data_IF_090351761481
#
_entry.id   IF_090351761481
#
_cell.length_a   1.000
_cell.length_b   1.000
_cell.length_c   1.000
_cell.angle_alpha   90.00
_cell.angle_beta   90.00
_cell.angle_gamma   90.00
#
_symmetry.space_group_name_H-M   'P 1'
#
loop_
_entity.id
_entity.type
_entity.pdbx_description
1 polymer ?
#
# COMPACT_ATOMS: atom_id res chain seq x y z
N UNK A 1 5.46 -34.31 53.85
CA UNK A 1 4.80 -35.73 54.21
C UNK A 1 6.16 -36.08 54.81
N UNK A 2 6.78 -36.55 55.99
CA UNK A 2 7.43 -37.46 56.39
C UNK A 2 7.55 -38.98 55.66
N UNK A 3 8.47 -39.79 55.07
CA UNK A 3 8.59 -40.74 54.36
C UNK A 3 8.23 -41.74 56.00
N UNK A 4 7.40 -42.77 55.36
CA UNK A 4 7.06 -44.13 55.99
C UNK A 4 7.82 -45.28 56.29
N UNK A 5 8.64 -45.01 55.23
CA UNK A 5 10.23 -45.89 55.05
C UNK A 5 11.13 -45.39 55.67
N UNK A 6 11.90 -45.92 56.18
CA UNK A 6 13.48 -45.63 56.96
C UNK A 6 14.38 -46.33 56.29
N UNK A 7 15.59 -46.29 55.28
CA UNK A 7 16.42 -46.66 54.99
C UNK A 7 17.51 -47.04 56.11
N UNK A 8 18.12 -48.24 55.73
CA UNK A 8 19.03 -48.59 56.65
C UNK A 8 20.20 -49.44 56.51
N UNK A 9 20.14 -50.09 55.40
CA UNK A 9 21.32 -50.57 55.09
C UNK A 9 21.11 -50.99 53.75
N UNK A 10 22.50 -50.93 53.39
CA UNK A 10 22.72 -50.94 51.32
C UNK A 10 23.30 -52.22 51.51
N UNK A 11 23.04 -53.22 50.49
CA UNK A 11 23.78 -54.83 50.18
C UNK A 11 23.60 -55.26 51.63
N UNK A 12 24.98 -55.76 51.93
CA UNK A 12 25.81 -56.20 53.10
C UNK A 12 26.11 -54.95 53.96
N UNK A 13 26.31 -53.98 53.89
CA UNK A 13 26.75 -53.35 54.89
C UNK A 13 25.13 -52.69 55.73
N UNK A 14 25.24 -52.83 57.41
CA UNK A 14 24.38 -52.12 58.17
C UNK A 14 24.56 -50.60 58.52
N UNK A 15 25.31 -50.30 57.80
CA UNK A 15 24.78 -48.97 57.92
C UNK A 15 24.49 -48.38 55.98
N UNK A 16 24.56 -46.70 55.64
CA UNK A 16 24.19 -46.26 54.94
C UNK A 16 25.50 -45.30 54.32
N UNK A 17 26.13 -45.85 53.55
CA UNK A 17 27.42 -44.92 52.90
C UNK A 17 26.72 -43.69 52.07
N UNK A 18 27.49 -42.70 52.40
CA UNK A 18 26.82 -41.09 51.78
C UNK A 18 27.95 -40.67 51.02
N UNK A 19 27.80 -40.91 50.54
CA UNK A 19 29.11 -39.89 49.01
C UNK A 19 28.94 -38.27 49.47
N UNK A 20 30.09 -37.75 49.90
CA UNK A 20 30.37 -35.86 50.06
C UNK A 20 31.66 -35.81 48.85
N UNK A 21 31.54 -34.40 49.62
CA UNK A 21 32.36 -33.60 48.30
C UNK A 21 34.13 -34.16 48.64
N UNK A 22 34.45 -34.77 49.72
CA UNK A 22 35.78 -35.00 50.18
C UNK A 22 35.95 -36.77 50.17
N UNK A 23 34.87 -37.24 50.02
CA UNK A 23 35.27 -39.02 50.67
C UNK A 23 33.52 -39.40 50.87
N UNK A 24 33.78 -40.74 51.79
CA UNK A 24 32.09 -41.31 51.58
C UNK A 24 32.52 -40.74 53.47
N UNK A 25 31.41 -40.97 54.06
CA UNK A 25 31.27 -41.32 55.30
C UNK A 25 30.15 -42.32 56.02
N UNK A 26 29.96 -42.60 56.70
CA UNK A 26 28.44 -43.93 57.25
C UNK A 26 27.67 -42.76 57.76
N UNK A 27 26.86 -43.58 57.35
CA UNK A 27 25.23 -42.64 58.54
C UNK A 27 24.78 -44.40 58.59
N UNK A 28 24.26 -44.30 60.24
CA UNK A 28 23.81 -45.43 60.88
C UNK A 28 22.44 -45.10 61.12
N UNK A 29 21.37 -45.02 59.97
CA UNK A 29 20.13 -44.91 60.07
C UNK A 29 19.35 -45.22 61.51
N UNK A 30 19.57 -46.72 62.08
CA UNK A 30 19.54 -47.03 63.37
C UNK A 30 19.73 -46.26 64.43
N UNK A 31 20.64 -45.86 64.40
CA UNK A 31 21.34 -45.04 65.97
C UNK A 31 20.35 -44.18 66.06
N UNK A 32 19.50 -42.88 65.19
CA UNK A 32 19.28 -41.86 65.18
C UNK A 32 17.86 -42.27 64.81
N UNK A 33 17.28 -43.09 64.89
CA UNK A 33 15.62 -43.48 64.84
C UNK A 33 14.53 -42.35 65.66
N UNK A 34 14.98 -42.23 66.66
CA UNK A 34 14.54 -40.76 67.32
C UNK A 34 14.19 -39.53 66.40
N UNK A 35 14.73 -39.34 65.34
CA UNK A 35 14.71 -38.37 64.62
C UNK A 35 13.15 -38.66 63.83
N UNK A 36 13.24 -40.50 63.36
CA UNK A 36 11.94 -40.38 62.80
C UNK A 36 10.76 -40.69 63.54
N UNK A 37 11.05 -40.12 64.82
CA UNK A 37 9.63 -40.72 65.94
C UNK A 37 9.10 -42.37 66.25
N UNK A 38 10.54 -42.93 65.54
CA UNK A 38 10.13 -44.67 66.04
C UNK A 38 11.05 -45.40 67.11
N UNK A 39 10.85 -46.61 67.22
CA UNK A 39 11.31 -46.72 68.45
C UNK A 39 12.56 -47.08 68.09
N UNK A 40 13.33 -47.02 69.43
CA UNK A 40 15.03 -47.00 69.39
C UNK A 40 15.43 -48.41 69.86
N UNK A 41 16.37 -49.18 69.21
CA UNK A 41 17.30 -50.30 69.58
C UNK A 41 18.50 -50.42 69.58
N UNK A 42 18.90 -51.54 70.21
CA UNK A 42 20.29 -51.46 69.69
C UNK A 42 20.81 -51.96 68.80
N UNK A 43 21.58 -51.27 67.19
CA UNK A 43 21.79 -51.70 66.33
C UNK A 43 22.97 -52.52 66.54
N UNK A 44 23.14 -53.70 65.48
CA UNK A 44 24.52 -54.47 65.11
C UNK A 44 25.36 -53.37 64.92
N UNK A 45 26.31 -53.00 65.79
CA UNK A 45 27.31 -52.28 65.62
C UNK A 45 28.97 -52.68 64.59
N UNK A 46 28.93 -53.97 64.25
CA UNK A 46 29.97 -55.18 63.86
C UNK A 46 30.65 -53.90 62.75
N UNK A 47 31.71 -53.69 62.28
CA UNK A 47 32.59 -53.12 61.30
C UNK A 47 32.17 -51.81 60.82
N UNK A 48 31.95 -50.50 62.19
CA UNK A 48 31.85 -49.41 62.18
C UNK A 48 33.18 -48.59 61.79
N UNK A 49 34.18 -49.17 62.01
CA UNK A 49 35.51 -49.24 62.20
C UNK A 49 35.85 -49.20 60.44
N UNK A 50 35.14 -49.27 59.68
CA UNK A 50 36.08 -49.68 58.57
C UNK A 50 35.70 -48.87 57.19
N UNK A 51 34.99 -47.98 56.73
CA UNK A 51 34.62 -47.04 56.14
C UNK A 51 33.85 -45.42 56.82
N UNK A 52 35.15 -44.90 56.74
CA UNK A 52 36.12 -43.54 56.72
C UNK A 52 36.75 -43.61 55.42
N UNK A 53 36.15 -43.10 53.65
CA UNK A 53 37.02 -42.84 53.06
C UNK A 53 37.50 -41.74 52.25
N UNK A 54 38.98 -41.31 52.42
CA UNK A 54 39.12 -39.56 51.58
C UNK A 54 38.78 -40.43 49.94
N UNK A 55 38.91 -39.39 49.11
CA UNK A 55 39.32 -39.57 47.61
C UNK A 55 40.55 -39.24 47.33
N UNK A 56 41.32 -39.12 48.07
CA UNK A 56 42.82 -39.14 48.60
C UNK A 56 43.76 -40.53 48.30
N UNK A 57 42.61 -41.24 49.49
CA UNK A 57 42.86 -42.63 49.13
C UNK A 57 43.58 -43.45 48.18
N UNK A 58 44.64 -44.24 47.76
CA UNK A 58 44.94 -45.21 46.47
C UNK A 58 43.76 -46.05 46.13
N UNK A 59 43.00 -46.71 47.18
CA UNK A 59 41.67 -47.61 46.89
C UNK A 59 40.50 -46.80 46.40
N UNK A 60 40.62 -45.67 46.22
CA UNK A 60 39.08 -44.83 46.33
C UNK A 60 37.95 -45.18 44.74
N UNK A 61 38.96 -45.69 43.95
CA UNK A 61 38.10 -46.07 42.88
C UNK A 61 37.06 -47.09 42.92
N UNK A 62 38.32 -48.44 43.55
CA UNK A 62 37.51 -49.44 44.05
C UNK A 62 36.29 -49.62 45.17
N UNK A 63 36.86 -48.67 45.77
CA UNK A 63 35.50 -48.03 47.20
C UNK A 63 34.37 -47.85 46.58
N UNK A 64 34.55 -46.37 46.36
CA UNK A 64 33.35 -46.03 44.98
C UNK A 64 32.68 -46.67 44.25
N UNK A 65 33.22 -47.97 43.66
CA UNK A 65 32.34 -49.03 42.60
C UNK A 65 31.64 -49.88 43.63
N UNK A 66 32.22 -50.24 44.80
CA UNK A 66 31.65 -50.85 45.84
C UNK A 66 30.66 -50.16 46.39
N UNK A 67 30.34 -49.34 46.83
CA UNK A 67 29.18 -47.87 47.57
C UNK A 67 28.10 -47.96 46.22
N UNK A 68 28.59 -47.68 45.30
CA UNK A 68 27.74 -47.72 43.73
C UNK A 68 26.89 -48.67 43.64
N UNK A 69 27.58 -50.02 43.52
CA UNK A 69 26.93 -51.66 43.69
C UNK A 69 26.39 -51.67 44.84
N UNK A 70 26.83 -51.40 46.15
CA UNK A 70 25.14 -51.53 47.24
C UNK A 70 24.67 -50.65 47.55
N UNK A 71 24.47 -49.30 46.68
CA UNK A 71 23.46 -48.57 46.37
C UNK A 71 22.42 -49.18 45.31
N UNK A 72 22.89 -50.24 44.84
CA UNK A 72 21.71 -50.67 43.70
C UNK A 72 20.90 -51.73 44.70
N UNK A 73 20.94 -52.15 45.96
CA UNK A 73 20.01 -53.08 46.45
C UNK A 73 20.10 -52.31 47.87
N UNK A 74 19.04 -51.54 47.84
CA UNK A 74 18.84 -50.61 49.35
C UNK A 74 17.70 -51.59 50.20
N UNK A 75 17.93 -51.30 51.27
CA UNK A 75 17.04 -52.27 52.07
C UNK A 75 16.48 -51.15 53.09
N UNK A 76 14.67 -51.30 53.19
CA UNK A 76 13.93 -50.07 53.69
C UNK A 76 13.40 -50.89 54.95
N UNK A 77 12.73 -50.24 56.31
CA UNK A 77 11.85 -50.83 56.90
C UNK A 77 11.52 -49.87 57.39
N UNK A 78 9.65 -50.37 57.29
CA UNK A 78 8.63 -49.27 57.91
C UNK A 78 8.69 -49.13 58.98
N UNK A 79 8.14 -47.87 59.05
CA UNK A 79 8.67 -46.84 60.64
C UNK A 79 7.61 -47.45 61.35
N UNK A 80 7.68 -47.93 62.74
CA UNK A 80 7.11 -48.42 63.78
C UNK A 80 6.05 -47.23 64.47
N UNK A 81 5.43 -47.03 64.77
CA UNK A 81 4.85 -46.36 65.68
C UNK A 81 4.13 -46.55 66.71
N UNK A 82 4.32 -47.09 67.62
CA UNK A 82 3.84 -48.01 68.65
C UNK A 82 4.58 -48.09 69.94
N UNK A 83 4.42 -47.66 71.39
CA UNK A 83 4.84 -47.55 72.59
C UNK A 83 5.96 -46.57 72.90
N UNK A 84 6.56 -47.05 74.26
CA UNK A 84 7.88 -45.91 74.71
C UNK A 84 8.96 -45.88 73.65
N UNK A 85 8.91 -44.89 73.14
CA UNK A 85 10.14 -44.55 72.42
C UNK A 85 11.75 -44.94 72.81
N UNK A 86 12.02 -45.55 73.78
CA UNK A 86 13.42 -46.17 74.17
C UNK A 86 13.33 -47.36 74.81
N UNK A 87 13.92 -48.72 74.05
CA UNK A 87 13.84 -49.85 75.39
C UNK A 87 15.05 -49.52 76.10
N UNK A 88 13.98 -49.86 77.52
CA UNK A 88 15.34 -50.10 78.94
C UNK A 88 16.66 -50.53 78.41
N UNK A 89 16.74 -51.50 77.83
CA UNK A 89 18.22 -52.64 77.46
C UNK A 89 19.23 -51.51 76.09
N UNK A 90 18.48 -50.42 75.36
CA UNK A 90 18.76 -49.52 74.49
C UNK A 90 19.90 -48.16 75.68
N UNK A 91 18.72 -48.10 76.11
CA UNK A 91 19.31 -47.21 77.75
C UNK A 91 20.47 -47.38 78.58
N UNK A 92 20.18 -48.70 78.89
CA UNK A 92 21.85 -49.52 79.59
C UNK A 92 22.96 -49.81 78.33
N UNK A 93 22.77 -49.94 76.73
CA UNK A 93 23.67 -50.04 76.26
C UNK A 93 24.25 -48.27 76.20
N UNK A 94 23.93 -47.08 76.19
CA UNK A 94 23.97 -46.62 75.46
C UNK A 94 24.92 -45.93 76.87
N UNK A 95 24.34 -46.05 77.82
CA UNK A 95 25.15 -45.98 79.44
C UNK A 95 26.59 -46.19 79.37
N UNK A 96 26.78 -47.48 78.85
CA UNK A 96 28.11 -47.94 79.16
C UNK A 96 28.72 -47.06 78.15
N UNK A 97 28.19 -46.80 76.61
CA UNK A 97 29.30 -46.24 75.57
C UNK A 97 30.29 -44.81 76.52
N UNK A 98 29.30 -43.97 76.87
CA UNK A 98 29.69 -42.54 78.03
C UNK A 98 30.75 -42.89 78.13
N UNK A 99 30.61 -44.19 78.58
CA UNK A 99 31.98 -44.17 80.56
C UNK A 99 33.50 -44.89 79.39
N UNK A 100 33.12 -45.31 78.43
CA UNK A 100 34.74 -45.60 77.78
C UNK A 100 35.59 -45.02 76.34
N UNK A 101 35.12 -43.56 76.38
CA UNK A 101 35.05 -42.74 75.38
C UNK A 101 35.42 -41.06 76.14
N UNK A 102 35.40 -40.63 77.02
CA UNK A 102 35.75 -39.87 77.98
C UNK A 102 37.10 -39.74 78.35
N UNK A 103 38.30 -39.38 77.97
CA UNK A 103 39.75 -39.12 78.53
C UNK A 103 38.95 -37.73 79.61
N UNK A 104 38.93 -37.71 80.86
CA UNK A 104 38.71 -37.11 82.02
C UNK A 104 40.17 -35.95 81.31
N UNK A 105 38.79 -34.74 81.62
CA UNK A 105 39.67 -33.46 81.17
C UNK A 105 41.10 -33.38 82.59
N UNK A 106 42.20 -33.22 81.53
CA UNK A 106 43.54 -32.80 82.37
C UNK A 106 43.61 -31.58 82.99
N UNK A 107 43.57 -31.28 84.42
CA UNK A 107 43.18 -29.84 85.03
C UNK A 107 44.47 -28.74 84.54
N UNK A 108 45.43 -28.92 83.47
CA UNK A 108 46.40 -28.26 82.93
C UNK A 108 46.52 -27.32 81.84
N UNK A 109 44.92 -27.51 81.58
CA UNK A 109 44.79 -27.04 80.01
C UNK A 109 43.82 -25.55 80.27
N UNK A 110 43.34 -25.29 81.55
CA UNK A 110 42.38 -24.10 81.53
C UNK A 110 43.37 -22.73 81.40
N UNK A 111 44.50 -22.84 81.32
CA UNK A 111 45.37 -22.00 81.91
C UNK A 111 45.88 -21.15 80.67
N UNK A 112 46.18 -22.48 79.38
CA UNK A 112 46.61 -22.18 78.21
C UNK A 112 46.15 -21.62 76.98
N UNK A 113 44.22 -21.88 76.86
CA UNK A 113 43.69 -21.29 76.38
C UNK A 113 43.44 -20.11 76.07
N UNK A 114 43.28 -19.41 77.66
CA UNK A 114 43.26 -18.05 77.20
C UNK A 114 44.38 -17.13 76.86
N UNK A 115 45.52 -17.70 76.91
CA UNK A 115 46.39 -16.81 76.44
C UNK A 115 47.30 -16.62 74.80
N UNK A 116 46.61 -18.25 74.33
CA UNK A 116 46.56 -18.22 73.26
C UNK A 116 45.56 -17.31 71.99
N UNK A 117 44.48 -16.56 72.47
CA UNK A 117 43.99 -15.91 72.31
C UNK A 117 43.66 -14.18 72.12
N UNK A 118 45.01 -13.95 72.66
CA UNK A 118 45.09 -12.27 73.40
C UNK A 118 46.04 -11.40 72.11
N UNK A 119 46.48 -11.62 71.38
CA UNK A 119 47.58 -11.61 70.70
C UNK A 119 47.96 -11.31 68.78
N UNK A 120 47.27 -12.53 68.56
CA UNK A 120 47.28 -12.60 67.25
C UNK A 120 45.92 -12.63 65.99
N UNK A 121 45.41 -12.15 65.27
CA UNK A 121 43.96 -12.15 64.43
C UNK A 121 44.19 -13.91 63.99
N UNK A 122 43.19 -14.79 64.64
CA UNK A 122 43.27 -16.14 64.19
C UNK A 122 43.17 -15.75 62.96
N UNK A 123 43.65 -17.23 62.27
CA UNK A 123 43.11 -17.31 60.73
C UNK A 123 42.22 -17.48 60.21
N UNK A 124 40.77 -17.85 61.10
CA UNK A 124 39.19 -17.68 60.86
C UNK A 124 38.62 -15.79 60.91
N UNK A 125 39.21 -15.30 61.81
CA UNK A 125 39.10 -13.82 61.77
C UNK A 125 39.71 -13.16 60.08
N UNK A 126 40.77 -12.92 59.99
CA UNK A 126 40.96 -12.99 58.29
C UNK A 126 40.24 -13.34 57.77
N UNK A 127 39.58 -14.68 57.59
CA UNK A 127 39.00 -15.31 56.57
C UNK A 127 37.09 -14.56 56.70
N UNK A 128 37.16 -14.05 57.75
CA UNK A 128 35.79 -13.53 58.19
C UNK A 128 35.60 -12.27 57.52
N UNK A 129 36.50 -11.41 57.85
CA UNK A 129 36.66 -10.00 56.95
C UNK A 129 36.94 -10.09 55.87
N UNK A 130 37.85 -11.01 55.06
CA UNK A 130 37.90 -11.01 53.71
C UNK A 130 36.55 -11.31 53.11
N UNK A 131 35.72 -12.20 53.77
CA UNK A 131 34.37 -12.39 53.13
C UNK A 131 33.53 -12.20 53.70
N UNK A 132 33.53 -10.93 54.43
CA UNK A 132 32.52 -9.49 54.76
C UNK A 132 33.31 -7.85 53.35
N UNK A 133 34.53 -8.42 53.16
CA UNK A 133 34.73 -7.10 52.33
C UNK A 133 34.24 -7.80 51.19
N UNK A 134 34.09 -9.33 50.72
CA UNK A 134 33.80 -9.87 49.27
C UNK A 134 32.40 -9.44 49.28
N UNK A 135 31.40 -9.87 50.41
CA UNK A 135 30.42 -9.65 49.99
C UNK A 135 29.63 -8.46 50.00
N UNK A 136 30.14 -7.64 50.12
CA UNK A 136 30.21 -6.15 50.26
C UNK A 136 30.79 -5.41 48.59
N UNK A 137 31.51 -6.15 48.51
CA UNK A 137 31.94 -5.54 46.79
C UNK A 137 30.83 -6.33 45.73
N UNK A 138 30.59 -7.62 46.22
CA UNK A 138 29.23 -8.40 45.34
C UNK A 138 28.23 -7.53 45.37
N UNK A 139 28.06 -6.74 46.53
CA UNK A 139 26.59 -6.46 47.05
C UNK A 139 26.63 -5.25 45.71
N UNK A 140 27.42 -4.18 46.07
CA UNK A 140 27.72 -3.49 44.94
C UNK A 140 27.69 -3.62 43.05
N UNK A 141 28.07 -4.48 43.15
CA UNK A 141 28.28 -5.23 41.80
C UNK A 141 26.80 -5.68 41.44
N UNK A 142 25.76 -6.15 42.15
CA UNK A 142 24.78 -6.30 42.23
C UNK A 142 24.09 -5.11 41.79
N UNK A 143 24.00 -3.84 42.54
CA UNK A 143 23.37 -3.02 42.37
C UNK A 143 23.73 -1.87 41.37
N UNK A 144 24.39 -1.93 41.10
CA UNK A 144 24.96 -1.51 39.58
C UNK A 144 24.61 -1.76 38.24
N UNK A 145 24.43 -3.74 38.43
CA UNK A 145 23.91 -3.89 37.29
C UNK A 145 22.31 -4.22 37.64
N UNK A 146 21.50 -3.83 38.37
CA UNK A 146 20.08 -3.66 38.81
C UNK A 146 20.13 -2.22 38.14
N UNK A 147 21.07 -1.03 38.25
CA UNK A 147 20.88 -0.06 37.93
C UNK A 147 20.56 0.24 36.39
N UNK A 148 21.64 -0.57 35.95
CA UNK A 148 22.58 -0.35 34.28
C UNK A 148 20.91 -1.42 33.64
N UNK A 149 20.31 -2.07 34.15
CA UNK A 149 19.13 -3.58 33.48
C UNK A 149 18.39 -2.20 33.48
N UNK A 150 17.91 -1.82 34.34
CA UNK A 150 16.94 -0.36 34.23
C UNK A 150 16.85 0.71 33.53
N UNK A 151 18.45 1.01 33.07
CA UNK A 151 18.33 2.10 32.02
C UNK A 151 18.27 1.41 30.77
N UNK A 152 18.38 -0.09 30.59
CA UNK A 152 18.44 -0.59 29.24
C UNK A 152 16.98 -0.69 28.74
N UNK A 153 16.40 -1.40 30.02
CA UNK A 153 14.68 -1.62 29.45
C UNK A 153 14.13 -0.09 29.07
N UNK A 154 14.31 0.57 29.89
CA UNK A 154 13.85 2.38 29.22
C UNK A 154 14.27 2.62 28.08
N UNK A 155 15.54 2.31 27.36
CA UNK A 155 16.11 2.51 25.95
C UNK A 155 15.45 1.33 25.01
N UNK A 156 15.00 0.25 25.75
CA UNK A 156 14.22 -0.40 24.93
C UNK A 156 12.87 0.34 24.71
N UNK A 157 12.04 0.49 25.50
CA UNK A 157 10.80 0.94 25.60
C UNK A 157 11.12 2.35 24.76
N UNK A 158 11.91 2.89 24.86
CA UNK A 158 11.77 4.32 24.05
C UNK A 158 11.94 4.03 22.39
N UNK A 159 12.89 2.78 21.82
CA UNK A 159 13.14 2.44 20.93
C UNK A 159 11.86 2.16 20.09
N UNK A 160 10.97 0.93 20.99
CA UNK A 160 10.04 0.55 21.03
C UNK A 160 8.99 1.64 20.39
N UNK A 161 8.52 2.33 21.43
CA UNK A 161 7.60 3.43 20.79
C UNK A 161 8.19 4.32 19.60
N UNK A 162 9.06 4.43 19.39
CA UNK A 162 9.89 5.38 18.05
C UNK A 162 9.76 4.39 16.85
N UNK A 163 9.66 3.39 17.20
CA UNK A 163 9.41 2.41 15.79
C UNK A 163 7.69 2.49 15.95
N UNK A 164 7.45 1.83 16.73
CA UNK A 164 5.63 1.99 16.49
C UNK A 164 5.16 3.51 15.45
N UNK A 165 5.65 4.82 16.11
CA UNK A 165 5.49 5.96 15.49
C UNK A 165 6.03 5.91 14.16
N UNK A 166 7.22 5.46 13.84
CA UNK A 166 7.46 5.59 11.83
C UNK A 166 6.79 5.00 11.90
N UNK A 167 6.11 3.29 12.26
CA UNK A 167 5.28 2.54 11.37
C UNK A 167 4.05 3.32 10.97
N UNK A 168 3.34 3.99 11.90
CA UNK A 168 2.17 4.46 11.58
C UNK A 168 2.37 5.86 10.38
N UNK A 169 3.65 6.19 10.96
CA UNK A 169 3.85 7.90 9.67
C UNK A 169 4.33 7.16 8.03
N UNK A 170 4.95 5.91 8.35
CA UNK A 170 4.85 5.02 6.62
C UNK A 170 3.43 4.60 6.41
N UNK A 171 2.87 4.12 7.44
CA UNK A 171 1.36 3.63 6.82
C UNK A 171 1.08 4.29 6.02
N UNK A 172 0.91 5.55 7.01
CA UNK A 172 -0.02 6.95 6.10
C UNK A 172 0.43 7.40 4.64
N UNK A 173 2.20 7.62 4.94
CA UNK A 173 2.82 8.42 3.52
C UNK A 173 2.26 7.06 2.58
N UNK A 174 1.83 5.68 2.64
CA UNK A 174 1.65 4.67 1.83
C UNK A 174 0.43 4.90 1.29
N UNK A 175 -0.19 5.23 2.15
CA UNK A 175 -1.97 5.43 2.15
C UNK A 175 -1.83 7.10 1.44
N UNK A 176 -1.60 7.64 1.55
CA UNK A 176 -1.63 8.81 0.11
C UNK A 176 -0.92 8.79 -0.79
N UNK A 177 0.50 8.11 -1.02
CA UNK A 177 0.97 7.18 -2.41
C UNK A 177 -0.07 6.52 -3.10
N UNK A 178 -0.57 5.97 -2.66
CA UNK A 178 -1.75 5.04 -3.13
C UNK A 178 -2.57 5.62 -3.69
N UNK A 179 -3.13 7.15 -3.01
CA UNK A 179 -4.29 8.00 -3.73
C UNK A 179 -4.06 8.76 -4.63
N UNK A 180 -2.69 9.20 -4.43
CA UNK A 180 -1.66 9.92 -5.28
C UNK A 180 -1.79 9.63 -7.07
N UNK A 181 -1.87 8.31 -6.37
CA UNK A 181 -1.46 6.84 -8.00
C UNK A 181 -2.59 6.81 -8.60
N UNK A 182 -3.86 6.50 -7.75
CA UNK A 182 -5.27 6.78 -8.03
C UNK A 182 -5.91 8.24 -8.85
N UNK A 183 -5.30 9.41 -8.69
CA UNK A 183 -5.35 10.60 -8.80
C UNK A 183 -4.67 10.84 -10.42
N UNK A 184 -3.30 10.11 -10.26
CA UNK A 184 -2.80 10.26 -11.31
C UNK A 184 -2.92 9.21 -12.91
N UNK A 185 -3.86 8.24 -12.24
CA UNK A 185 -4.84 7.23 -13.55
C UNK A 185 -6.03 7.75 -14.13
N UNK A 186 -6.46 8.27 -13.11
CA UNK A 186 -7.82 9.25 -13.12
C UNK A 186 -7.33 10.37 -14.20
N UNK A 187 -6.19 11.44 -13.90
CA UNK A 187 -5.71 12.27 -14.51
C UNK A 187 -5.32 11.86 -16.07
N UNK A 188 -4.85 11.23 -16.68
CA UNK A 188 -4.32 9.94 -17.36
C UNK A 188 -6.00 9.94 -18.25
N UNK A 189 -6.84 9.56 -17.78
CA UNK A 189 -8.08 8.76 -18.16
C UNK A 189 -8.33 9.91 -18.89
N UNK A 190 -8.91 11.01 -17.68
CA UNK A 190 -9.05 12.45 -18.23
C UNK A 190 -8.57 13.27 -19.64
N UNK A 191 -7.81 12.97 -19.77
CA UNK A 191 -6.59 13.40 -20.69
C UNK A 191 -6.70 12.55 -21.83
N UNK A 192 -6.98 11.26 -21.90
CA UNK A 192 -7.42 10.44 -22.78
C UNK A 192 -8.82 11.11 -23.55
N UNK A 193 -9.77 11.36 -22.46
CA UNK A 193 -10.98 11.58 -23.00
C UNK A 193 -11.49 13.01 -23.63
N UNK A 194 -10.42 13.78 -23.01
CA UNK A 194 -10.80 14.90 -23.36
C UNK A 194 -9.56 15.54 -24.86
N UNK A 195 -9.12 14.49 -25.04
CA UNK A 195 -8.10 14.60 -26.60
C UNK A 195 -6.71 15.16 -26.49
N UNK A 196 -6.74 15.56 -25.17
CA UNK A 196 -5.09 16.50 -24.97
C UNK A 196 -3.90 14.95 -24.76
N UNK A 197 -4.50 13.97 -24.87
CA UNK A 197 -3.32 12.67 -25.13
C UNK A 197 -2.96 12.60 -26.44
N UNK A 198 -3.13 13.52 -27.33
CA UNK A 198 -2.70 13.64 -28.43
C UNK A 198 -1.52 13.71 -28.84
N UNK A 199 -0.42 13.36 -29.25
CA UNK A 199 1.09 13.39 -29.50
C UNK A 199 1.14 14.20 -30.57
N UNK A 200 2.57 15.05 -30.10
CA UNK A 200 3.09 16.12 -30.82
C UNK A 200 3.37 15.60 -32.66
N UNK A 201 2.94 14.55 -33.50
CA UNK A 201 3.11 14.26 -34.28
C UNK A 201 1.53 13.94 -34.86
N UNK A 202 0.46 13.59 -34.21
CA UNK A 202 -0.41 14.10 -34.08
C UNK A 202 -1.25 14.86 -34.65
N UNK A 203 -0.98 16.02 -33.93
CA UNK A 203 -1.32 17.70 -33.96
C UNK A 203 -0.38 17.83 -35.48
N UNK A 204 0.98 17.60 -35.40
CA UNK A 204 1.62 17.90 -36.89
C UNK A 204 0.95 17.07 -38.16
N UNK A 205 0.52 16.35 -37.98
CA UNK A 205 -0.21 15.79 -38.93
C UNK A 205 -1.68 16.61 -39.38
N UNK A 206 -2.75 16.94 -38.43
CA UNK A 206 -3.67 17.52 -38.15
C UNK A 206 -3.12 18.96 -39.10
N UNK A 207 -2.69 19.35 -38.93
CA UNK A 207 -1.85 21.10 -38.85
C UNK A 207 -1.76 20.93 -40.65
N UNK A 208 -0.99 19.51 -40.93
CA UNK A 208 -0.42 19.46 -42.38
C UNK A 208 -2.08 19.25 -43.13
N UNK A 209 -3.22 18.09 -42.88
CA UNK A 209 -3.83 18.24 -43.27
C UNK A 209 -5.22 19.15 -43.55
N UNK A 210 -5.39 20.24 -42.16
CA UNK A 210 -5.88 21.39 -42.71
C UNK A 210 -5.49 22.24 -43.26
N UNK A 211 -4.20 22.69 -43.49
CA UNK A 211 -3.41 23.69 -44.40
C UNK A 211 -3.61 22.56 -45.82
N UNK A 212 -3.64 21.33 -46.78
CA UNK A 212 -3.36 21.11 -47.66
C UNK A 212 -5.15 21.64 -48.06
N UNK A 213 -6.30 21.60 -46.90
CA UNK A 213 -7.99 21.75 -47.33
C UNK A 213 -7.92 23.23 -48.02
N UNK A 214 -6.80 24.07 -46.78
CA UNK A 214 -6.84 25.85 -47.12
C UNK A 214 -6.52 26.09 -48.38
N UNK A 215 -5.43 25.51 -48.81
CA UNK A 215 -4.99 25.75 -50.23
C UNK A 215 -6.01 25.32 -51.17
N UNK A 216 -6.83 23.91 -51.01
CA UNK A 216 -7.38 23.83 -52.09
C UNK A 216 -8.95 24.79 -52.12
N UNK A 217 -9.04 25.17 -50.73
CA UNK A 217 -10.30 26.28 -51.00
C UNK A 217 -10.10 27.59 -51.55
N UNK A 218 -8.39 27.87 -50.86
CA UNK A 218 -7.90 29.21 -51.45
C UNK A 218 -7.75 28.81 -53.66
N UNK A 219 -7.87 27.69 -54.21
CA UNK A 219 -7.61 27.46 -55.23
C UNK A 219 -9.06 27.70 -55.99
N UNK A 220 -10.17 27.59 -55.21
CA UNK A 220 -11.48 27.37 -55.78
C UNK A 220 -12.03 28.84 -55.32
N UNK A 221 -11.25 29.49 -54.37
CA UNK A 221 -12.37 30.94 -54.22
C UNK A 221 -11.37 31.51 -55.54
N UNK A 222 -9.95 31.31 -56.16
CA UNK A 222 -9.63 31.88 -57.51
C UNK A 222 -10.54 31.78 -58.26
N UNK A 223 -10.54 30.62 -58.80
CA UNK A 223 -11.49 30.03 -59.76
C UNK A 223 -12.84 30.76 -59.87
N UNK A 224 -13.58 30.73 -58.68
CA UNK A 224 -14.44 31.49 -58.52
C UNK A 224 -14.60 32.93 -59.13
N UNK A 225 -13.50 33.61 -58.43
CA UNK A 225 -13.28 34.72 -58.78
C UNK A 225 -12.77 34.83 -60.28
N UNK A 226 -12.17 34.23 -61.34
CA UNK A 226 -12.05 34.16 -62.62
C UNK A 226 -13.56 34.17 -63.05
N UNK A 227 -14.14 33.29 -62.81
CA UNK A 227 -15.58 32.69 -63.35
C UNK A 227 -16.81 34.36 -63.22
N UNK A 228 -16.50 34.91 -61.72
CA UNK A 228 -17.24 36.10 -61.54
C UNK A 228 -16.49 37.25 -62.33
N UNK A 229 -15.47 37.52 -62.79
CA UNK A 229 -14.91 38.32 -64.05
C UNK A 229 -15.38 37.95 -65.39
N UNK A 230 -15.42 36.54 -66.25
CA UNK A 230 -16.03 36.50 -66.93
C UNK A 230 -17.86 36.58 -67.27
N UNK A 231 -18.12 36.14 -66.67
CA UNK A 231 -19.40 37.02 -66.30
C UNK A 231 -19.65 38.66 -66.24
N UNK A 232 -19.25 39.19 -65.62
CA UNK A 232 -19.01 40.66 -65.65
C UNK A 232 -18.68 41.13 -66.73
N UNK A 233 -17.84 40.49 -67.58
CA UNK A 233 -17.23 40.78 -69.10
C UNK A 233 -18.56 40.73 -70.18
N UNK A 234 -18.83 39.28 -69.92
CA UNK A 234 -20.49 38.99 -70.80
C UNK A 234 -21.66 39.50 -70.58
N UNK A 235 -21.76 40.19 -69.44
CA UNK A 235 -22.62 41.12 -68.89
C UNK A 235 -22.42 42.51 -69.56
N UNK A 236 -21.22 43.06 -69.93
CA UNK A 236 -21.35 43.98 -70.56
C UNK A 236 -21.13 44.09 -71.76
N UNK A 237 -20.87 42.94 -72.44
CA UNK A 237 -21.14 42.47 -73.61
C UNK A 237 -22.75 42.50 -73.90
N UNK A 238 -23.23 41.94 -73.85
CA UNK A 238 -24.82 41.91 -73.34
C UNK A 238 -25.14 43.18 -73.55
N UNK A 239 -25.17 44.20 -72.91
CA UNK A 239 -25.50 45.51 -72.01
C UNK A 239 -25.28 46.54 -73.41
N UNK A 240 -23.98 46.15 -74.10
CA UNK A 240 -23.84 47.52 -75.44
C UNK A 240 -24.52 46.48 -76.80
N UNK A 241 -24.92 44.84 -76.54
CA UNK A 241 -25.45 44.09 -77.79
C UNK A 241 -27.13 44.72 -77.29
N UNK A 242 -27.72 45.04 -76.04
CA UNK A 242 -28.91 45.10 -76.14
C UNK A 242 -29.02 47.27 -76.29
N UNK A 243 -28.02 48.08 -76.16
CA UNK A 243 -27.90 48.88 -76.88
C UNK A 243 -28.22 49.42 -78.44
N UNK A 244 -27.23 48.29 -79.10
CA UNK A 244 -27.37 48.20 -80.28
C UNK A 244 -28.43 47.95 -80.98
N UNK A 245 -29.20 46.81 -80.16
CA UNK A 245 -30.03 46.09 -81.16
C UNK A 245 -31.46 47.26 -80.78
N UNK A 246 -31.53 48.42 -79.46
CA UNK A 246 -32.54 49.38 -79.53
C UNK A 246 -32.19 50.01 -80.50
N UNK A 247 -30.97 50.66 -80.61
CA UNK A 247 -30.46 51.72 -81.57
C UNK A 247 -31.26 51.17 -83.57
N UNK A 248 -31.20 49.65 -83.49
CA UNK A 248 -31.42 49.25 -84.68
C UNK A 248 -33.18 49.11 -84.94
N UNK A 249 -33.75 49.16 -83.65
CA UNK A 249 -35.29 48.84 -83.18
C UNK A 249 -36.31 50.08 -84.11
N UNK A 250 -35.08 51.32 -83.50
CA UNK A 250 -35.55 52.63 -83.52
C UNK A 250 -35.46 52.85 -85.26
N UNK A 251 -34.42 52.78 -85.80
CA UNK A 251 -33.98 52.88 -87.34
C UNK A 251 -34.52 51.99 -87.85
N UNK A 252 -35.52 50.70 -87.68
CA UNK A 252 -36.25 50.15 -88.33
C UNK A 252 -37.91 50.79 -88.36
N UNK A 253 -38.07 51.08 -86.99
CA UNK A 253 -39.53 51.53 -86.41
C UNK A 253 -39.43 53.12 -87.95
N UNK A 254 -38.41 53.64 -87.67
CA UNK A 254 -38.51 54.97 -88.86
C UNK A 254 -38.94 54.51 -90.06
N UNK A 255 -38.00 53.39 -90.48
CA UNK A 255 -38.02 53.15 -92.00
C UNK A 255 -39.73 52.37 -92.17
N UNK A 256 -40.27 51.67 -91.39
CA UNK A 256 -41.60 51.01 -91.36
C UNK A 256 -42.35 52.23 -91.85
N UNK A 257 -42.45 52.86 -90.60
CA UNK A 257 -43.15 54.33 -90.85
C UNK A 257 -43.30 54.93 -91.99
N UNK A 258 -41.95 55.48 -92.48
CA UNK A 258 -41.92 56.24 -94.00
C UNK A 258 -42.70 55.30 -94.66
N UNK A 259 -41.72 53.70 -94.69
CA UNK A 259 -42.86 53.22 -96.38
C UNK A 259 -44.39 52.86 -95.72
N UNK A 260 -44.84 52.80 -95.05
CA UNK A 260 -46.55 53.04 -94.70
C UNK A 260 -47.09 54.59 -95.06
N UNK A 261 -46.51 55.62 -94.46
CA UNK A 261 -46.70 57.09 -95.52
C UNK A 261 -46.64 57.01 -96.75
N UNK A 262 -45.65 56.75 -97.26
CA UNK A 262 -45.82 56.30 -98.84
C UNK A 262 -46.55 55.75 -99.53
N UNK A 263 -46.77 54.21 -99.05
CA UNK A 263 -47.94 53.81 -99.77
C UNK A 263 -49.42 54.19 -99.24
N UNK A 264 -49.82 54.74 -98.73
CA UNK A 264 -51.10 55.47 -98.15
C UNK A 264 -51.22 56.54 -99.06
N UNK A 265 -49.77 57.75 -99.39
CA UNK A 265 -50.04 58.60 -100.32
C UNK A 265 -50.18 58.14 -101.39
N UNK A 266 -49.62 56.85 -102.36
CA UNK A 266 -49.48 55.88 -103.43
C UNK A 266 -51.19 55.55 -103.49
N UNK A 267 -51.93 54.94 -102.70
CA UNK A 267 -53.11 54.70 -102.46
C UNK A 267 -54.55 56.10 -102.69
N UNK A 268 -53.54 56.98 -101.86
CA UNK A 268 -54.50 57.81 -102.12
C UNK A 268 -54.80 58.51 -103.24
N UNK A 269 -53.66 58.95 -104.32
CA UNK A 269 -53.36 58.93 -105.39
C UNK A 269 -54.27 58.49 -106.36
N UNK A 270 -53.95 57.11 -106.08
CA UNK A 270 -55.15 56.38 -106.89
C UNK A 270 -56.61 56.32 -107.02
N UNK A 271 -57.17 57.14 -105.67
CA UNK A 271 -58.37 57.14 -105.33
C UNK A 271 -58.38 58.42 -105.70
N UNK A 272 -57.60 59.42 -106.32
CA UNK A 272 -57.92 60.73 -106.80
C UNK A 272 -57.67 60.56 -107.99
N UNK A 273 -57.06 59.87 -109.06
CA UNK A 273 -57.10 59.40 -110.36
C UNK A 273 -58.58 59.32 -110.46
N UNK A 274 -59.09 57.83 -109.68
CA UNK A 274 -60.44 57.61 -109.89
C UNK A 274 -61.79 58.89 -110.11
N UNK A 275 -61.45 59.56 -109.02
CA UNK A 275 -62.40 60.65 -108.74
C UNK A 275 -62.52 61.45 -110.17
N UNK A 276 -61.14 61.86 -110.45
CA UNK A 276 -61.13 62.55 -111.88
C UNK A 276 -61.63 61.92 -112.93
N UNK A 277 -61.84 60.89 -112.73
CA UNK A 277 -62.00 60.23 -113.88
C UNK A 277 -63.51 59.66 -114.05
N UNK A 278 -64.23 59.62 -112.32
CA UNK A 278 -65.77 59.92 -112.45
C UNK A 278 -66.31 61.44 -112.37
N UNK A 279 -65.46 62.47 -112.78
CA UNK A 279 -65.80 63.62 -112.85
C UNK A 279 -66.37 63.66 -114.04
N UNK A 280 -65.13 63.10 -115.04
CA UNK A 280 -64.98 63.26 -116.85
C UNK A 280 -66.47 62.61 -116.98
N UNK A 281 -66.43 61.63 -116.62
CA UNK A 281 -67.84 60.79 -116.88
C UNK A 281 -69.67 61.81 -116.58
N UNK A 282 -68.59 62.28 -115.07
CA UNK A 282 -70.09 63.21 -115.07
C UNK A 282 -70.55 64.72 -115.76
N UNK A 283 -69.22 65.11 -116.32
CA UNK A 283 -69.44 66.02 -117.15
C UNK A 283 -69.91 65.56 -118.62
N UNK A 284 -69.56 64.49 -119.21
CA UNK A 284 -70.22 63.95 -120.46
C UNK A 284 -70.96 63.84 -119.81
N UNK A 285 -72.04 63.51 -118.71
CA UNK A 285 -73.73 63.34 -118.98
C UNK A 285 -74.35 64.67 -118.37
N UNK A 286 -73.29 65.57 -118.17
CA UNK A 286 -74.24 66.73 -117.99
C UNK A 286 -74.77 67.21 -119.28
N UNK A 287 -73.35 67.40 -120.05
CA UNK A 287 -73.52 67.97 -121.38
C UNK A 287 -74.97 66.81 -122.09
N UNK A 288 -74.51 66.08 -122.29
CA UNK A 288 -75.77 65.13 -122.54
C UNK A 288 -77.31 65.52 -121.84
N UNK A 289 -77.24 65.52 -120.97
CA UNK A 289 -78.43 66.30 -119.98
C UNK A 289 -79.00 67.83 -120.32
N UNK A 290 -78.05 68.61 -120.40
CA UNK A 290 -77.92 69.70 -120.93
C UNK A 290 -78.80 69.59 -122.25
N UNK A 291 -78.56 68.80 -123.50
CA UNK A 291 -78.64 68.92 -124.49
C UNK A 291 -79.90 68.05 -125.00
N UNK A 292 -80.68 67.49 -123.80
CA UNK A 292 -81.79 67.25 -123.53
C UNK A 292 -82.55 67.91 -122.95
N UNK A 293 -82.48 68.49 -122.05
CA UNK A 293 -82.52 69.72 -121.28
C UNK A 293 -83.48 70.76 -122.87
N UNK A 294 -82.23 71.06 -123.38
CA UNK A 294 -82.54 72.43 -125.08
C UNK A 294 -83.30 71.75 -125.87
N UNK A 295 -83.57 70.06 -125.49
CA UNK A 295 -84.57 69.35 -126.66
C UNK A 295 -85.59 69.78 -125.91
N UNK A 296 -86.04 69.96 -124.30
CA UNK A 296 -87.56 69.85 -124.29
C UNK A 296 -88.10 71.02 -124.23
N UNK A 297 -86.81 72.11 -123.74
CA UNK A 297 -87.28 73.99 -124.11
C UNK A 297 -87.94 74.30 -125.44
N UNK A 298 -87.01 73.53 -126.65
CA UNK A 298 -87.77 73.21 -127.95
C UNK A 298 -89.00 72.88 -128.20
N UNK A 299 -89.76 72.07 -127.34
CA UNK A 299 -90.71 71.09 -127.68
C UNK A 299 -91.57 72.32 -125.81
N UNK A 300 -91.38 72.39 -125.19
CA UNK A 300 -92.20 73.82 -124.27
C UNK A 300 -92.54 74.73 -125.21
N UNK A 301 -91.81 75.58 -125.31
CA UNK A 301 -92.09 76.55 -126.53
C UNK A 301 -93.00 75.82 -128.13
N UNK A 302 -93.52 74.49 -128.13
CA UNK A 302 -94.43 74.53 -128.75
C UNK A 302 -96.40 74.29 -128.91
N UNK A 303 -95.84 74.56 -127.54
CA UNK A 303 -97.42 74.59 -126.95
C UNK A 303 -97.84 75.97 -126.30
N UNK A 304 -97.44 76.63 -126.15
CA UNK A 304 -98.31 78.27 -126.46
C UNK A 304 -98.32 78.95 -127.61
#
# INVERSE_FOLDING_TARGET
MVPDEILYRCRDFDWVPLLGIWGAIRYTPLLVLRQYRSRQFIPVMHGLAQCEFSYMDDNYKRKIREISNAWKRVHRMKRFTVGAMTTPEYYGWWNKRVNDNIPGPREDCVQSLEEHLQVAPSELEIIKQDFEKRSSEWGKRIEQLEEEKMRLELDVNIHKLEAEKRKKGNNKAEEDLDSLKMDDKKLRLSMRIAGLGKTSEQWQQEIKEEKTKADQWEKKFQDALVRKSALEKNLSECQNEEVRLKNRVVELEKSLHLHRSRNSAIELKASLNKIEELKGKIGDLEDALHNSELRMELLERRNE
#
